data_IF_263508125535
#
_entry.id   IF_263508125535
#
_cell.length_a   1.000
_cell.length_b   1.000
_cell.length_c   1.000
_cell.angle_alpha   90.00
_cell.angle_beta   90.00
_cell.angle_gamma   90.00
#
_symmetry.space_group_name_H-M   'P 1'
#
loop_
_entity.id
_entity.type
_entity.pdbx_description
1 polymer ?
#
# COMPACT_ATOMS: atom_id res chain seq x y z
N UNK A 1 6.30 -13.20 -19.83
CA UNK A 1 4.83 -12.77 -19.95
C UNK A 1 4.61 -12.66 -18.47
N UNK A 2 3.66 -11.64 -17.70
CA UNK A 2 3.21 -11.75 -16.23
C UNK A 2 2.01 -12.92 -16.16
N UNK A 3 2.85 -13.74 -14.91
CA UNK A 3 1.75 -14.48 -14.72
C UNK A 3 0.47 -14.41 -14.18
N UNK A 4 -0.66 -14.98 -13.93
CA UNK A 4 -2.17 -14.96 -13.46
C UNK A 4 -1.90 -14.34 -11.96
N UNK A 5 -1.18 -14.66 -11.28
CA UNK A 5 -0.43 -14.60 -9.79
C UNK A 5 -0.34 -12.89 -9.86
N UNK A 6 0.97 -12.64 -10.49
CA UNK A 6 1.56 -11.14 -10.36
C UNK A 6 0.17 -10.52 -11.51
N UNK A 7 -0.74 -10.49 -12.02
CA UNK A 7 -2.12 -10.05 -12.99
C UNK A 7 -2.90 -9.77 -11.51
N UNK A 8 -3.39 -10.78 -10.86
CA UNK A 8 -4.30 -10.69 -9.36
C UNK A 8 -3.12 -9.30 -8.17
N UNK A 9 -1.99 -9.87 -7.94
CA UNK A 9 -1.28 -9.31 -7.20
C UNK A 9 -1.72 -7.40 -7.58
N UNK A 10 -1.42 -7.17 -8.70
CA UNK A 10 -1.16 -5.87 -9.54
C UNK A 10 -2.68 -4.97 -9.50
N UNK A 11 -3.98 -6.18 -9.22
CA UNK A 11 -5.25 -5.75 -9.10
C UNK A 11 -5.59 -5.23 -7.85
N UNK A 12 -5.41 -5.71 -6.85
CA UNK A 12 -5.39 -5.71 -5.04
C UNK A 12 -4.50 -4.64 -5.32
N UNK A 13 -2.63 -4.25 -5.44
CA UNK A 13 -2.30 -3.20 -5.37
C UNK A 13 -2.37 -2.07 -5.89
N UNK A 14 -3.21 -2.00 -7.22
CA UNK A 14 -3.54 -0.82 -7.36
C UNK A 14 -4.93 -0.09 -7.03
N UNK A 15 -5.51 -0.95 -5.99
CA UNK A 15 -6.85 -0.81 -5.26
C UNK A 15 -6.37 -0.27 -3.94
N UNK A 16 -4.70 -1.09 -3.10
CA UNK A 16 -4.46 -0.31 -2.29
C UNK A 16 -3.81 0.68 -2.75
N UNK A 17 -3.58 1.42 -3.58
CA UNK A 17 -2.95 2.44 -3.84
C UNK A 17 -3.87 3.67 -4.73
N UNK A 18 -4.77 3.31 -4.92
CA UNK A 18 -6.16 4.52 -5.03
C UNK A 18 -6.41 4.98 -3.07
N UNK A 19 -6.95 3.81 -2.44
CA UNK A 19 -7.27 3.84 -1.14
C UNK A 19 -6.25 4.58 0.20
N UNK A 20 -4.74 4.52 -0.69
CA UNK A 20 -3.45 5.13 0.32
C UNK A 20 -3.54 6.86 -0.23
N UNK A 21 -3.70 7.02 -1.58
CA UNK A 21 -3.99 8.38 -1.85
C UNK A 21 -5.58 9.17 -1.38
N UNK A 22 -6.48 8.29 -1.37
CA UNK A 22 -7.37 8.97 -0.53
C UNK A 22 -7.13 9.03 1.38
N UNK A 23 -5.86 8.44 1.73
CA UNK A 23 -6.04 8.76 2.50
C UNK A 23 -6.58 7.46 3.57
N UNK A 24 -7.24 6.46 2.98
CA UNK A 24 -8.11 5.51 3.69
C UNK A 24 -7.08 4.32 3.97
N UNK A 25 -5.76 4.54 4.90
CA UNK A 25 -4.77 3.18 4.90
C UNK A 25 -4.91 2.38 5.82
N UNK A 26 -6.75 1.91 6.40
CA UNK A 26 -6.73 0.91 7.27
C UNK A 26 -7.06 0.23 5.94
N UNK A 27 -7.78 0.48 4.56
CA UNK A 27 -8.72 0.10 3.71
C UNK A 27 -7.56 -0.48 3.00
N UNK A 28 -6.60 0.03 2.67
CA UNK A 28 -5.49 0.42 1.33
C UNK A 28 -4.47 -0.95 2.18
N UNK A 29 -4.55 -1.11 3.85
CA UNK A 29 -3.34 -2.02 4.33
C UNK A 29 -4.42 -3.39 3.84
N UNK A 30 -5.78 -3.68 4.01
CA UNK A 30 -6.35 -5.01 3.36
C UNK A 30 -6.24 -5.10 2.10
N UNK A 31 -5.95 -4.39 0.91
CA UNK A 31 -5.35 -4.70 -0.14
C UNK A 31 -4.11 -5.16 -0.62
N UNK A 32 -3.39 -4.23 0.25
CA UNK A 32 -1.88 -4.60 0.36
C UNK A 32 -1.70 -6.01 0.82
N UNK A 33 -2.18 -6.29 2.15
CA UNK A 33 -2.08 -8.00 2.22
C UNK A 33 -2.62 -8.68 1.53
N UNK A 34 -4.28 -8.77 0.70
CA UNK A 34 -4.38 -9.31 -0.81
C UNK A 34 -3.31 -9.62 -1.64
N UNK A 35 -2.59 -8.53 -1.80
CA UNK A 35 -1.74 -8.65 -3.12
C UNK A 35 -0.73 -9.31 -2.63
N UNK A 36 0.00 -9.73 -1.24
CA UNK A 36 1.05 -10.73 -0.91
C UNK A 36 0.30 -12.05 -0.92
N UNK A 37 -0.39 -11.82 -0.61
CA UNK A 37 -1.36 -13.51 -0.57
C UNK A 37 -0.98 -13.98 -2.21
N UNK A 38 -0.57 -13.54 -3.44
CA UNK A 38 -0.68 -13.77 -4.76
C UNK A 38 0.95 -13.42 -4.80
N UNK A 39 1.72 -12.88 -4.21
CA UNK A 39 3.33 -12.78 -4.52
C UNK A 39 3.97 -11.96 -3.06
N UNK A 40 4.44 -13.15 -2.32
CA UNK A 40 4.71 -12.78 -0.77
C UNK A 40 6.10 -12.05 -0.81
N UNK A 41 6.96 -12.27 -1.98
CA UNK A 41 7.88 -11.53 -2.05
C UNK A 41 8.14 -10.10 -2.72
N UNK A 42 6.83 -9.47 -3.25
CA UNK A 42 6.93 -8.53 -3.81
C UNK A 42 7.28 -7.08 -2.34
N UNK A 43 8.41 -6.35 -2.41
CA UNK A 43 8.91 -5.59 -2.00
C UNK A 43 8.25 -4.81 -2.04
N UNK A 44 7.60 -3.77 -3.33
CA UNK A 44 6.67 -2.20 -3.12
C UNK A 44 5.20 -2.89 -1.86
N UNK A 45 4.50 -3.97 -2.52
CA UNK A 45 3.83 -4.31 -1.67
C UNK A 45 3.88 -3.93 0.01
N UNK A 46 5.33 -4.93 0.48
CA UNK A 46 5.51 -4.51 1.56
C UNK A 46 5.77 -3.64 2.40
N UNK A 47 6.22 -2.46 1.35
CA UNK A 47 6.82 -1.15 1.47
C UNK A 47 5.35 -0.56 1.68
N UNK A 48 4.59 -0.24 1.12
CA UNK A 48 2.77 0.33 1.32
C UNK A 48 2.30 -0.20 2.78
N UNK A 49 2.73 -1.52 2.65
CA UNK A 49 2.41 -1.72 4.27
C UNK A 49 2.42 -0.88 4.96
N UNK A 50 4.00 -1.20 5.53
CA UNK A 50 4.40 -0.42 6.59
C UNK A 50 3.86 1.05 6.65
N UNK A 51 4.35 1.56 5.45
CA UNK A 51 3.44 3.14 5.27
C UNK A 51 2.45 3.26 5.89
N UNK A 52 1.23 2.40 5.65
CA UNK A 52 -0.44 2.62 5.79
C UNK A 52 -0.06 1.84 7.54
N UNK A 53 0.76 1.51 8.06
CA UNK A 53 0.80 0.78 9.25
C UNK A 53 1.05 2.32 10.27
N UNK A 54 2.33 3.18 9.72
CA UNK A 54 2.87 4.19 10.13
C UNK A 54 1.53 5.25 10.17
N UNK A 55 1.14 5.69 8.92
CA UNK A 55 0.22 6.54 8.54
C UNK A 55 -0.88 6.49 9.16
N UNK A 56 -1.49 5.27 9.48
CA UNK A 56 -3.22 5.06 10.19
C UNK A 56 -2.14 5.30 11.37
N UNK A 57 -0.95 5.56 12.17
CA UNK A 57 -1.19 6.02 13.73
C UNK A 57 -0.22 7.55 13.45
N UNK A 58 -0.19 7.97 12.92
CA UNK A 58 0.56 9.41 12.58
C UNK A 58 -0.11 9.99 11.14
N UNK A 59 -1.55 9.93 11.25
CA UNK A 59 -1.88 10.51 9.76
C UNK A 59 -1.39 12.26 9.28
N UNK A 60 -1.40 11.95 7.82
CA UNK A 60 -0.76 13.37 7.53
C UNK A 60 -1.78 14.56 7.26
N UNK A 61 -1.68 15.64 6.99
CA UNK A 61 -2.59 16.81 6.85
C UNK A 61 -3.32 16.44 5.65
N UNK A 62 -4.83 16.87 5.87
CA UNK A 62 -5.93 17.08 4.84
C UNK A 62 -5.29 17.07 3.42
N UNK A 63 -4.61 18.10 3.36
CA UNK A 63 -3.96 18.26 1.53
C UNK A 63 -2.65 17.33 1.60
N UNK A 64 -2.72 16.68 2.35
CA UNK A 64 -1.50 15.58 1.63
C UNK A 64 -1.38 14.87 0.33
N UNK A 65 -0.38 15.26 -0.30
CA UNK A 65 -0.10 14.89 -2.03
C UNK A 65 -0.08 13.27 -2.00
N UNK A 66 0.40 12.55 -0.53
CA UNK A 66 0.51 11.00 -1.10
C UNK A 66 2.06 11.27 -1.14
N UNK A 67 2.68 12.16 -0.26
CA UNK A 67 4.53 11.94 -0.31
C UNK A 67 4.50 11.22 0.94
N UNK A 68 5.57 10.22 1.15
CA UNK A 68 5.47 9.59 2.44
C UNK A 68 7.14 10.07 2.81
N UNK A 69 7.22 10.81 3.70
CA UNK A 69 8.85 11.05 3.77
C UNK A 69 8.96 10.34 5.27
N UNK A 70 10.36 9.31 4.65
CA UNK A 70 11.25 8.86 5.29
C UNK A 70 11.93 9.51 6.52
N UNK A 71 11.23 10.01 7.56
CA UNK A 71 12.35 10.75 8.61
C UNK A 71 13.28 9.68 9.48
N UNK A 72 14.55 9.16 8.44
CA UNK A 72 15.27 8.90 9.26
C UNK A 72 15.91 9.28 10.24
N UNK A 73 15.86 9.46 11.50
CA UNK A 73 16.54 10.09 12.67
C UNK A 73 18.18 9.35 12.37
#
# INVERSE_FOLDING_TARGET
MLTKNKLKMLEYYEKGLKLYKEMKFKEALKQFRKALEYEPSDGPTRLYIARCIELSKNPPPPDWDGVFTMTTK
#
